data_IF_686691474188
#
_entry.id   IF_686691474188
#
_cell.length_a   1.000
_cell.length_b   1.000
_cell.length_c   1.000
_cell.angle_alpha   90.00
_cell.angle_beta   90.00
_cell.angle_gamma   90.00
#
_symmetry.space_group_name_H-M   'P 1'
#
loop_
_entity.id
_entity.type
_entity.pdbx_description
1 polymer ?
#
# COMPACT_ATOMS: atom_id res chain seq x y z
N UNK A 1 -22.49 -14.87 -3.84
CA UNK A 1 -20.32 -15.48 -3.16
C UNK A 1 -20.14 -13.76 -3.99
N UNK A 2 -18.81 -13.62 -3.39
CA UNK A 2 -18.67 -11.84 -3.29
C UNK A 2 -17.06 -12.57 -4.90
N UNK A 3 -17.02 -12.39 -6.23
CA UNK A 3 -16.51 -12.34 -6.64
C UNK A 3 -15.17 -11.42 -6.53
N UNK A 4 -14.07 -11.69 -6.33
CA UNK A 4 -13.15 -11.41 -5.87
C UNK A 4 -11.67 -11.10 -6.80
N UNK A 5 -11.55 -9.98 -7.31
CA UNK A 5 -10.25 -9.82 -8.35
C UNK A 5 -9.26 -9.25 -7.74
N UNK A 6 -9.42 -9.19 -6.42
CA UNK A 6 -8.17 -8.76 -5.58
C UNK A 6 -8.36 -8.28 -4.35
N UNK A 7 -7.39 -8.02 -3.57
CA UNK A 7 -7.00 -7.89 -1.69
C UNK A 7 -6.45 -6.80 -1.58
N UNK A 8 -6.74 -5.39 -0.80
CA UNK A 8 -6.08 -4.59 -0.81
C UNK A 8 -5.62 -4.71 1.10
N UNK A 9 -4.40 -4.43 1.47
CA UNK A 9 -3.85 -4.87 2.74
C UNK A 9 -3.29 -3.33 3.28
N UNK A 10 -3.72 -2.96 4.40
CA UNK A 10 -3.58 -1.76 4.91
C UNK A 10 -2.91 -2.05 6.54
N UNK A 11 -1.59 -1.31 6.44
CA UNK A 11 -1.06 -1.36 8.11
C UNK A 11 -1.19 0.15 7.86
N UNK A 12 -1.62 0.59 9.64
CA UNK A 12 -1.74 1.95 10.03
C UNK A 12 -0.13 2.06 10.56
N UNK A 13 -0.20 3.35 10.55
CA UNK A 13 1.36 3.70 11.83
C UNK A 13 1.35 3.22 12.78
N UNK A 14 1.86 2.26 13.61
CA UNK A 14 1.77 1.99 14.87
C UNK A 14 3.35 1.04 15.40
N UNK A 15 3.24 1.31 16.77
CA UNK A 15 4.63 1.05 17.08
C UNK A 15 6.13 1.13 16.80
N UNK A 16 6.52 2.30 16.04
CA UNK A 16 7.15 2.94 15.34
C UNK A 16 7.07 2.86 14.02
N UNK A 17 6.49 1.84 13.45
CA UNK A 17 6.32 2.01 11.64
C UNK A 17 5.23 2.76 11.38
N UNK A 18 6.04 3.41 9.93
CA UNK A 18 5.20 4.64 9.18
C UNK A 18 3.54 3.80 8.98
N UNK A 19 3.63 2.90 8.74
CA UNK A 19 2.62 1.71 8.09
C UNK A 19 2.92 1.45 6.73
N UNK A 20 2.25 0.28 5.97
CA UNK A 20 2.82 0.18 4.92
C UNK A 20 0.84 -0.39 3.87
N UNK A 21 1.06 -0.17 2.80
CA UNK A 21 -0.25 -0.70 1.92
C UNK A 21 0.38 -1.57 0.70
N UNK A 22 -0.89 -2.59 0.57
CA UNK A 22 0.21 -3.89 -0.80
C UNK A 22 -1.05 -4.03 -1.31
N UNK A 23 -1.11 -5.04 -2.07
CA UNK A 23 -2.46 -5.72 -2.59
C UNK A 23 -1.93 -7.06 -3.77
N UNK A 24 -3.00 -8.22 -3.56
CA UNK A 24 -2.49 -9.16 -3.62
C UNK A 24 -4.06 -9.01 -5.12
N UNK A 25 -3.40 -9.56 -6.26
CA UNK A 25 -4.35 -9.15 -7.69
C UNK A 25 -4.96 -10.76 -7.71
N UNK A 26 -6.12 -10.59 -7.61
CA UNK A 26 -6.52 -12.06 -7.59
C UNK A 26 -6.59 -13.04 -7.06
N UNK A 27 -6.20 -14.45 -7.08
CA UNK A 27 -6.21 -14.77 -5.80
C UNK A 27 -4.76 -15.17 -4.98
N UNK A 28 -5.21 -15.07 -3.83
CA UNK A 28 -4.23 -15.04 -2.47
C UNK A 28 -3.00 -15.96 -2.63
N UNK A 29 -3.08 -17.16 -2.88
CA UNK A 29 -2.30 -17.97 -3.11
C UNK A 29 -1.13 -17.86 -4.83
N UNK A 30 -1.13 -16.53 -5.85
CA UNK A 30 -0.19 -15.93 -6.43
C UNK A 30 0.80 -15.40 -6.09
N UNK A 31 2.23 -15.34 -5.70
CA UNK A 31 2.57 -14.53 -4.91
C UNK A 31 3.34 -13.86 -5.64
N UNK A 32 3.05 -13.80 -7.70
CA UNK A 32 3.23 -13.63 -8.90
C UNK A 32 2.60 -12.38 -9.04
N UNK A 33 1.74 -12.46 -8.04
CA UNK A 33 0.99 -11.19 -8.24
C UNK A 33 0.77 -9.89 -7.02
N UNK A 34 1.59 -10.50 -6.28
CA UNK A 34 1.62 -9.33 -5.01
C UNK A 34 2.38 -8.18 -5.21
N UNK A 35 1.75 -7.61 -4.93
CA UNK A 35 1.71 -5.82 -4.97
C UNK A 35 2.16 -5.55 -3.94
N UNK A 36 3.55 -5.28 -3.77
CA UNK A 36 4.45 -4.81 -2.52
C UNK A 36 5.65 -3.88 -2.64
N UNK A 37 5.84 -2.60 -2.54
CA UNK A 37 6.69 -1.95 -2.61
C UNK A 37 7.70 -1.34 -1.51
N UNK A 38 8.90 -1.81 -1.48
CA UNK A 38 9.75 -1.57 0.00
C UNK A 38 11.47 -0.85 -0.54
N UNK A 39 11.74 -0.05 0.05
CA UNK A 39 13.09 -0.05 -0.19
C UNK A 39 14.18 -0.94 -0.08
N UNK A 40 14.79 -0.91 -0.89
CA UNK A 40 16.27 -1.97 -0.91
C UNK A 40 16.77 -1.80 0.67
N UNK A 41 16.89 -3.01 0.80
CA UNK A 41 18.25 -2.74 2.04
C UNK A 41 17.56 -2.58 3.35
N UNK A 42 16.19 -1.99 3.36
CA UNK A 42 15.61 -1.47 4.56
C UNK A 42 14.10 -2.15 4.66
N UNK A 43 14.13 -3.39 5.54
CA UNK A 43 13.11 -4.04 5.99
C UNK A 43 13.07 -4.08 7.81
N UNK A 44 13.50 -2.69 8.45
CA UNK A 44 13.52 -2.59 9.56
C UNK A 44 12.74 -1.72 10.17
N UNK A 45 11.32 -2.11 10.56
CA UNK A 45 10.41 -0.92 11.68
C UNK A 45 11.23 0.77 12.04
N UNK A 46 10.38 1.43 11.70
CA UNK A 46 11.07 2.89 12.19
C UNK A 46 11.02 2.65 13.63
N UNK A 47 12.33 2.98 13.81
CA UNK A 47 12.82 3.23 15.30
C UNK A 47 12.87 4.78 15.55
N UNK A 48 12.78 5.19 16.40
CA UNK A 48 13.25 6.55 16.70
C UNK A 48 14.53 6.90 16.64
N UNK A 49 15.49 5.54 16.86
CA UNK A 49 16.73 5.45 16.60
C UNK A 49 17.64 5.58 15.29
N UNK A 50 16.73 4.57 14.34
CA UNK A 50 16.85 5.02 13.18
C UNK A 50 16.27 5.99 12.42
N UNK A 51 15.66 7.34 13.08
CA UNK A 51 14.78 8.67 12.56
C UNK A 51 16.13 9.20 11.90
N UNK A 52 17.54 9.48 11.91
CA UNK A 52 18.36 10.36 11.31
C UNK A 52 18.63 9.44 10.27
N UNK A 53 18.49 7.90 9.68
CA UNK A 53 19.24 7.21 8.66
C UNK A 53 17.63 7.52 7.69
N UNK A 54 16.58 7.91 8.10
CA UNK A 54 14.82 7.82 7.32
C UNK A 54 14.91 9.27 6.63
N UNK A 55 16.00 10.18 7.65
CA UNK A 55 15.75 11.38 6.30
C UNK A 55 16.91 11.51 5.23
N UNK A 56 17.61 10.39 5.19
CA UNK A 56 18.49 10.21 4.07
C UNK A 56 17.49 9.46 2.79
N UNK A 57 16.68 9.40 3.22
CA UNK A 57 15.22 8.76 2.15
C UNK A 57 14.18 9.37 2.22
N UNK A 58 14.39 10.56 2.67
CA UNK A 58 13.76 12.17 1.82
C UNK A 58 14.07 13.13 1.43
N UNK A 59 15.26 12.39 0.64
CA UNK A 59 16.47 13.86 -0.44
C UNK A 59 17.27 12.34 -0.98
N UNK A 60 16.99 12.32 -2.54
CA UNK A 60 17.69 11.73 -3.41
C UNK A 60 18.42 10.64 -3.65
N UNK A 61 18.05 9.74 -2.57
CA UNK A 61 18.55 8.07 -2.98
C UNK A 61 17.66 7.52 -3.46
N UNK A 62 17.96 6.78 -4.18
CA UNK A 62 16.72 6.22 -5.54
C UNK A 62 17.28 4.65 -4.89
N UNK A 63 16.80 4.09 -4.26
CA UNK A 63 16.71 2.25 -3.84
C UNK A 63 15.61 1.96 -5.25
N UNK A 64 15.86 1.28 -5.52
CA UNK A 64 15.49 -0.27 -6.26
C UNK A 64 14.32 -0.54 -5.09
N UNK A 65 12.83 -0.81 -5.66
CA UNK A 65 12.13 -1.46 -5.19
C UNK A 65 11.86 -3.04 -4.80
N UNK A 66 12.01 -3.38 -4.02
CA UNK A 66 12.06 -4.94 -3.38
C UNK A 66 10.56 -5.77 -3.94
N UNK A 67 10.60 -6.79 -4.45
CA UNK A 67 9.09 -7.50 -4.32
C UNK A 67 9.20 -8.35 -3.37
N UNK A 68 7.78 -7.85 -2.56
CA UNK A 68 7.56 -8.56 -1.21
C UNK A 68 6.56 -9.64 -1.25
N UNK A 69 6.61 -10.60 -0.63
CA UNK A 69 5.00 -11.35 -0.43
C UNK A 69 4.44 -10.92 0.75
N UNK A 70 3.19 -11.51 0.74
CA UNK A 70 2.17 -11.03 2.19
C UNK A 70 2.65 -11.14 3.52
N UNK A 71 3.75 -12.42 3.56
CA UNK A 71 4.24 -12.87 4.55
C UNK A 71 5.41 -12.02 4.81
N UNK A 72 6.34 -11.89 3.96
CA UNK A 72 7.18 -10.68 4.02
C UNK A 72 6.74 -9.87 4.63
N UNK A 73 5.36 -9.13 4.07
CA UNK A 73 5.04 -7.51 4.76
C UNK A 73 4.66 -7.89 6.03
N UNK A 74 4.03 -8.73 6.55
CA UNK A 74 3.52 -9.47 8.11
C UNK A 74 4.50 -9.35 8.78
N UNK A 75 6.04 -9.72 8.67
CA UNK A 75 7.24 -10.11 9.20
C UNK A 75 7.74 -8.81 9.83
N UNK A 76 7.71 -7.86 8.35
CA UNK A 76 8.10 -6.02 8.32
C UNK A 76 7.58 -5.41 9.64
N UNK A 77 6.05 -5.29 9.11
CA UNK A 77 5.13 -5.06 10.03
C UNK A 77 5.21 -4.83 11.10
N UNK A 78 5.29 -6.70 11.38
CA UNK A 78 5.65 -7.03 12.87
C UNK A 78 4.05 -7.97 13.21
N UNK A 79 2.90 -7.80 12.49
CA UNK A 79 1.76 -7.98 12.87
C UNK A 79 0.92 -7.98 11.30
N UNK A 80 -0.41 -8.86 11.12
CA UNK A 80 -1.20 -8.58 10.01
C UNK A 80 -1.76 -7.64 9.45
N UNK A 81 -2.14 -7.14 8.75
CA UNK A 81 -2.80 -6.42 8.29
C UNK A 81 -3.12 -5.89 9.21
N UNK A 82 -3.94 -4.68 9.82
CA UNK A 82 -5.35 -3.88 10.57
C UNK A 82 -6.39 -3.99 9.75
N UNK A 83 -6.29 -4.07 8.19
CA UNK A 83 -7.48 -3.67 7.49
C UNK A 83 -7.44 -4.37 6.34
N UNK A 84 -8.14 -5.51 5.77
CA UNK A 84 -8.29 -5.75 3.96
C UNK A 84 -9.42 -5.39 3.80
N UNK A 85 -9.21 -4.74 2.31
CA UNK A 85 -10.24 -4.69 1.45
C UNK A 85 -10.39 -5.62 0.29
N UNK A 86 -11.70 -6.71 -0.37
CA UNK A 86 -12.14 -7.45 -0.96
C UNK A 86 -12.25 -6.51 -2.09
N UNK A 87 -11.89 -6.89 -3.45
CA UNK A 87 -12.23 -6.02 -4.39
C UNK A 87 -13.05 -6.77 -5.31
N UNK A 88 -14.30 -6.51 -5.65
CA UNK A 88 -15.36 -6.48 -6.65
C UNK A 88 -14.70 -6.98 -7.99
N UNK A 89 -15.21 -8.24 -8.59
CA UNK A 89 -14.41 -8.70 -10.02
C UNK A 89 -15.51 -7.78 -10.79
N UNK A 90 -16.95 -7.55 -10.61
CA UNK A 90 -17.34 -6.68 -11.36
C UNK A 90 -17.11 -5.38 -11.37
N UNK A 91 -16.56 -4.42 -10.44
CA UNK A 91 -15.74 -3.65 -10.35
C UNK A 91 -14.13 -2.79 -11.00
N UNK A 92 -13.68 -3.97 -10.61
CA UNK A 92 -12.28 -4.12 -10.54
C UNK A 92 -11.78 -5.24 -11.65
N UNK A 93 -10.87 -4.88 -12.90
CA UNK A 93 -10.54 -5.89 -14.04
C UNK A 93 -8.93 -6.48 -13.07
N UNK A 94 -8.79 -7.58 -13.15
CA UNK A 94 -7.38 -7.89 -12.60
C UNK A 94 -6.68 -8.27 -14.04
N UNK A 95 -7.16 -8.31 -14.93
CA UNK A 95 -6.06 -8.14 -16.03
C UNK A 95 -5.18 -6.88 -15.73
N UNK A 96 -6.10 -5.38 -16.05
CA UNK A 96 -5.26 -4.17 -16.05
C UNK A 96 -4.68 -4.25 -14.76
N UNK A 97 -4.89 -4.52 -13.62
CA UNK A 97 -4.05 -4.53 -12.50
C UNK A 97 -2.71 -5.15 -12.94
N UNK A 98 -2.91 -6.27 -13.04
CA UNK A 98 -1.65 -7.09 -13.53
C UNK A 98 -0.63 -6.41 -14.21
N UNK A 99 -1.32 -6.37 -15.49
CA UNK A 99 -0.57 -5.32 -16.84
C UNK A 99 0.38 -4.20 -16.26
N UNK A 100 -0.36 -3.61 -15.01
CA UNK A 100 0.00 -1.68 -14.79
C UNK A 100 1.04 -2.88 -13.70
N UNK A 101 0.85 -3.61 -13.17
CA UNK A 101 1.96 -4.31 -11.95
C UNK A 101 3.30 -4.30 -12.96
N UNK A 102 3.17 -5.51 -13.90
CA UNK A 102 4.79 -5.84 -14.40
C UNK A 102 4.79 -4.30 -15.05
N UNK A 103 4.38 -3.68 -15.89
CA UNK A 103 4.60 -2.62 -16.46
C UNK A 103 5.66 -1.75 -14.82
N UNK A 104 5.29 -1.60 -13.99
CA UNK A 104 5.91 -1.25 -13.01
C UNK A 104 6.97 -1.78 -12.54
N UNK A 105 6.94 -2.79 -12.38
CA UNK A 105 8.10 -4.01 -11.66
C UNK A 105 8.99 -4.51 -13.14
N UNK A 106 8.95 -4.43 -14.63
CA UNK A 106 9.53 -4.52 -15.23
C UNK A 106 10.76 -3.31 -15.57
N UNK A 107 10.36 -2.37 -15.08
CA UNK A 107 11.35 -0.90 -15.24
C UNK A 107 12.91 -1.08 -14.68
N UNK A 108 13.39 -0.92 -15.68
CA UNK A 108 15.14 -1.10 -15.39
C UNK A 108 15.43 -0.15 -14.00
N UNK A 109 14.45 1.22 -13.80
CA UNK A 109 15.34 2.29 -13.34
C UNK A 109 14.07 2.09 -12.45
N UNK A 110 13.33 0.89 -11.87
CA UNK A 110 12.79 0.45 -10.70
C UNK A 110 13.21 1.67 -9.28
N UNK A 111 12.13 2.49 -8.67
CA UNK A 111 13.19 2.55 -7.49
C UNK A 111 12.32 3.62 -6.37
N UNK A 112 12.03 3.40 -5.14
CA UNK A 112 11.86 3.64 -4.08
C UNK A 112 12.07 5.33 -3.95
N UNK A 113 10.62 6.31 -3.65
CA UNK A 113 10.92 7.04 -3.17
C UNK A 113 9.42 7.44 -1.84
N UNK A 114 9.95 7.59 -0.97
CA UNK A 114 9.25 8.03 0.19
C UNK A 114 7.75 8.75 -0.04
N UNK A 115 8.39 9.52 -0.56
CA UNK A 115 7.58 10.84 -1.02
C UNK A 115 6.77 11.43 -2.03
N UNK A 116 6.82 10.46 -3.21
CA UNK A 116 6.32 10.02 -4.09
C UNK A 116 5.86 8.87 -5.02
N UNK A 117 7.04 8.15 -4.98
CA UNK A 117 7.00 6.59 -5.09
C UNK A 117 6.97 5.49 -4.25
N UNK A 118 6.54 5.76 -3.10
CA UNK A 118 6.16 4.81 -2.08
C UNK A 118 5.58 3.36 -2.26
N UNK A 119 4.72 2.63 -1.30
CA UNK A 119 3.67 1.65 -1.44
C UNK A 119 2.88 2.21 -1.51
N UNK A 120 1.99 3.20 -1.11
CA UNK A 120 0.65 3.19 -1.54
C UNK A 120 0.23 4.10 -2.68
N UNK A 121 1.24 4.62 -3.47
CA UNK A 121 1.38 5.33 -4.52
C UNK A 121 1.47 4.09 -5.28
N UNK A 122 2.21 3.35 -5.97
CA UNK A 122 2.10 1.78 -6.53
C UNK A 122 0.83 1.11 -6.26
N UNK A 123 0.49 1.07 -5.00
CA UNK A 123 -0.68 0.41 -4.75
C UNK A 123 -2.20 1.17 -5.86
N UNK A 124 -1.88 2.40 -5.43
CA UNK A 124 -3.02 3.10 -5.80
C UNK A 124 -3.05 3.41 -7.46
N UNK A 125 -1.83 3.14 -8.25
CA UNK A 125 -1.40 3.34 -9.32
C UNK A 125 -2.37 1.82 -10.02
N UNK A 126 -1.80 0.61 -9.45
CA UNK A 126 -2.47 -0.78 -9.24
C UNK A 126 -3.77 -0.51 -9.59
N UNK A 127 -4.69 -0.30 -8.64
CA UNK A 127 -5.71 -0.22 -8.10
C UNK A 127 -6.55 1.14 -9.79
N UNK A 128 -5.93 2.13 -9.55
CA UNK A 128 -6.26 3.10 -10.56
C UNK A 128 -6.60 2.20 -12.02
N UNK A 129 -5.63 1.45 -12.48
CA UNK A 129 -5.66 1.14 -14.10
C UNK A 129 -6.66 -0.37 -13.96
N UNK A 130 -6.99 -0.81 -12.71
CA UNK A 130 -8.65 -1.76 -12.99
C UNK A 130 -9.68 -1.52 -12.70
N UNK A 131 -9.31 -0.19 -11.90
CA UNK A 131 -10.98 0.13 -11.67
C UNK A 131 -11.66 0.53 -13.06
N UNK A 132 -12.90 0.09 -12.64
CA UNK A 132 -14.12 0.23 -14.07
C UNK A 132 -14.72 1.57 -13.88
N UNK A 133 -14.80 2.06 -12.91
CA UNK A 133 -15.69 3.27 -12.35
C UNK A 133 -14.99 4.51 -12.61
N UNK A 134 -15.81 5.83 -12.56
CA UNK A 134 -14.74 6.86 -12.44
C UNK A 134 -14.43 7.26 -11.14
N UNK A 135 -13.57 7.22 -10.81
CA UNK A 135 -12.71 7.49 -8.74
C UNK A 135 -12.07 8.75 -9.12
N UNK A 136 -12.24 10.07 -9.27
CA UNK A 136 -11.53 11.26 -9.55
C UNK A 136 -10.12 11.18 -7.76
N UNK A 137 -10.43 10.96 -6.75
CA UNK A 137 -9.70 10.77 -5.75
C UNK A 137 -8.81 9.34 -6.04
N UNK A 138 -8.90 8.37 -6.76
CA UNK A 138 -8.26 7.14 -7.01
C UNK A 138 -6.95 8.26 -8.27
N UNK A 139 -7.78 8.94 -9.02
CA UNK A 139 -7.00 9.47 -10.22
C UNK A 139 -5.70 10.20 -10.06
N UNK A 140 -6.24 11.17 -8.71
CA UNK A 140 -5.65 12.14 -8.36
C UNK A 140 -4.36 11.38 -7.32
N UNK A 141 -4.42 10.31 -6.69
CA UNK A 141 -3.43 9.74 -6.30
C UNK A 141 -2.98 9.40 -7.02
N UNK A 142 -3.09 8.95 -8.53
CA UNK A 142 -1.75 8.38 -9.07
C UNK A 142 -1.07 9.53 -10.28
N UNK A 143 -1.83 11.00 -9.46
CA UNK A 143 -0.45 11.91 -10.54
C UNK A 143 -0.32 12.90 -9.45
N UNK A 144 -0.70 12.85 -8.40
CA UNK A 144 -0.29 13.71 -7.08
C UNK A 144 1.35 13.45 -6.59
N UNK A 145 2.02 14.70 -6.51
CA UNK A 145 3.42 14.86 -5.98
C UNK A 145 3.29 15.06 -4.43
N UNK A 146 2.09 14.53 -3.81
CA UNK A 146 1.72 14.66 -2.62
C UNK A 146 2.43 13.50 -1.97
N UNK A 147 2.59 12.97 -0.82
CA UNK A 147 2.52 11.69 -0.14
C UNK A 147 1.56 11.13 -0.04
N UNK A 148 1.61 10.28 -0.33
CA UNK A 148 0.03 9.24 -0.70
C UNK A 148 0.66 7.98 0.75
N UNK A 149 0.44 8.17 1.13
CA UNK A 149 -0.18 7.60 3.12
C UNK A 149 -1.42 6.14 2.33
N UNK A 150 -0.98 5.05 3.29
CA UNK A 150 -1.77 3.74 3.37
C UNK A 150 -3.17 4.29 4.00
N UNK A 151 -3.52 5.50 4.94
CA UNK A 151 -4.62 5.99 4.98
C UNK A 151 -5.70 6.41 4.09
N UNK A 152 -4.65 7.05 2.81
CA UNK A 152 -5.59 7.84 1.72
C UNK A 152 -6.27 6.52 1.17
N UNK A 153 -4.99 5.31 0.92
CA UNK A 153 -5.83 4.17 0.23
C UNK A 153 -7.13 3.73 0.63
N UNK A 154 -6.88 3.83 2.32
CA UNK A 154 -8.18 2.84 3.10
C UNK A 154 -8.89 4.12 3.33
N UNK A 155 -9.33 5.11 2.99
CA UNK A 155 -10.02 6.28 3.14
C UNK A 155 -11.02 6.27 1.08
N UNK A 156 -10.18 5.88 0.27
CA UNK A 156 -10.75 5.11 -0.90
C UNK A 156 -11.39 4.08 -0.93
N UNK A 157 -11.06 3.02 -0.14
CA UNK A 157 -11.32 1.52 -0.56
C UNK A 157 -12.86 2.23 0.71
N UNK A 158 -12.60 2.66 1.77
CA UNK A 158 -14.02 3.05 2.57
C UNK A 158 -15.45 4.01 1.62
N UNK A 159 -15.20 4.77 0.86
CA UNK A 159 -16.13 5.47 -0.17
C UNK A 159 -16.32 4.69 -1.18
N UNK A 160 -15.48 3.93 -1.47
CA UNK A 160 -16.04 2.46 -2.48
C UNK A 160 -16.84 1.20 -1.71
N UNK A 161 -16.66 0.55 -0.34
CA UNK A 161 -17.26 0.45 0.28
C UNK A 161 -18.75 0.56 0.66
N UNK A 162 -19.35 1.71 0.90
CA UNK A 162 -20.41 2.72 0.63
C UNK A 162 -21.33 2.37 -0.15
N UNK A 163 -20.71 2.16 -1.81
CA UNK A 163 -21.41 1.59 -3.14
C UNK A 163 -21.52 0.46 -2.99
N UNK A 164 -20.70 -0.59 -2.44
CA UNK A 164 -20.71 -1.91 -2.89
C UNK A 164 -19.96 -2.52 -3.08
N UNK A 165 -18.95 -1.48 -3.74
CA UNK A 165 -18.08 -1.99 -5.01
C UNK A 165 -16.91 -2.68 -4.52
N UNK A 166 -16.42 -2.80 -2.35
CA UNK A 166 -15.27 -3.55 -2.14
C UNK A 166 -16.06 -4.19 -0.40
N UNK A 167 -15.59 -4.91 0.07
CA UNK A 167 -15.90 -5.46 1.15
C UNK A 167 -14.86 -5.40 2.05
N UNK A 168 -15.14 -5.02 3.26
CA UNK A 168 -14.24 -4.50 4.25
C UNK A 168 -13.99 -5.39 5.94
N UNK A 169 -12.64 -6.15 5.76
CA UNK A 169 -12.46 -6.52 7.00
C UNK A 169 -11.52 -6.32 7.96
N UNK A 170 -12.19 -6.42 9.12
CA UNK A 170 -11.34 -5.54 10.61
C UNK A 170 -10.21 -6.58 11.44
N UNK A 171 -8.99 -6.96 11.01
CA UNK A 171 -8.55 -7.83 12.46
C UNK A 171 -8.79 -7.32 13.83
N UNK A 172 -8.65 -7.76 14.51
CA UNK A 172 -8.55 -8.43 16.28
C UNK A 172 -7.18 -7.21 16.21
N UNK A 173 -6.53 -6.89 15.70
CA UNK A 173 -5.49 -5.61 16.15
C UNK A 173 -5.55 -4.35 15.39
N UNK A 174 -6.75 -4.14 15.35
CA UNK A 174 -7.20 -3.12 14.59
C UNK A 174 -6.96 -1.85 15.33
N UNK A 175 -6.03 -0.92 15.49
CA UNK A 175 -6.18 0.39 15.71
C UNK A 175 -7.10 1.19 16.29
N UNK A 176 -7.40 1.01 17.91
CA UNK A 176 -8.38 2.07 18.17
C UNK A 176 -8.15 3.69 18.06
N UNK A 177 -7.15 4.11 18.02
CA UNK A 177 -6.39 5.59 17.73
C UNK A 177 -5.70 5.11 16.59
N UNK A 178 -5.96 6.00 15.45
CA UNK A 178 -4.69 6.04 14.38
C UNK A 178 -4.18 7.25 14.45
N UNK A 179 -2.82 6.60 14.54
CA UNK A 179 -1.95 7.78 14.89
C UNK A 179 -1.48 8.45 13.34
N UNK A 180 -1.01 9.61 13.55
CA UNK A 180 -0.69 10.40 12.00
C UNK A 180 0.33 9.87 11.85
N UNK A 181 0.75 9.58 10.48
CA UNK A 181 2.08 9.64 9.69
C UNK A 181 3.05 10.81 10.69
N UNK A 182 3.04 12.10 10.29
CA UNK A 182 4.20 12.91 11.33
C UNK A 182 4.37 12.40 12.29
N UNK A 183 3.83 12.13 13.88
CA UNK A 183 4.18 12.24 14.61
C UNK A 183 4.59 10.69 14.94
N UNK A 184 4.50 9.33 13.84
CA UNK A 184 5.57 8.52 14.04
C UNK A 184 7.18 8.94 13.53
N UNK A 185 6.54 9.79 12.61
CA UNK A 185 8.44 10.39 12.38
C UNK A 185 8.90 11.34 12.99
N UNK A 186 8.09 11.70 13.24
CA UNK A 186 8.97 13.02 14.65
C UNK A 186 9.40 12.38 16.29
N UNK A 187 8.96 10.87 16.04
CA UNK A 187 9.14 10.49 17.25
C UNK A 187 7.81 10.80 18.31
N UNK A 188 7.03 11.46 18.28
CA UNK A 188 5.68 11.81 18.94
C UNK A 188 4.86 10.94 19.41
N UNK A 189 4.73 10.09 20.58
CA UNK A 189 3.61 8.92 20.58
C UNK A 189 2.48 9.63 21.42
#
# INVERSE_FOLDING_TARGET
MFDTSGTVFIWYPSNGNIGHASLQIGNIYRPDRYVSWWPEGTAKPFRKENARETWYYLGDSFQKGRHATLQTDINDEGDVAHVTYLLSGSFFCEEKMLMEWRRIEGKINAHYMLLSKNCSHIVSRVLAAGYKGNNKRLNILTQSWFITKPRDIANIMNSLRVKGEVEKLKSNNYPQRKYRMGYVILGMR
#
